data_IF_613155346215
#
_entry.id   IF_613155346215
#
_cell.length_a   1.000
_cell.length_b   1.000
_cell.length_c   1.000
_cell.angle_alpha   90.00
_cell.angle_beta   90.00
_cell.angle_gamma   90.00
#
_symmetry.space_group_name_H-M   'P 1'
#
loop_
_entity.id
_entity.type
_entity.pdbx_description
1 polymer ?
#
# COMPACT_ATOMS: atom_id res chain seq x y z
N UNK A 1 14.96 18.33 -10.01
CA UNK A 1 14.55 17.45 -11.85
C UNK A 1 15.11 16.21 -11.46
N UNK A 2 15.30 15.44 -12.24
CA UNK A 2 16.06 14.00 -12.34
C UNK A 2 16.47 14.33 -13.97
N UNK A 3 17.53 14.28 -13.80
CA UNK A 3 18.37 15.03 -15.36
C UNK A 3 19.05 13.65 -15.99
N UNK A 4 19.09 12.47 -15.34
CA UNK A 4 19.62 11.16 -15.36
C UNK A 4 18.55 10.67 -15.85
N UNK A 5 18.59 9.87 -17.17
CA UNK A 5 17.75 8.65 -17.71
C UNK A 5 17.52 7.76 -16.89
N UNK A 6 18.11 7.15 -16.23
CA UNK A 6 18.69 5.79 -15.19
C UNK A 6 17.99 6.55 -13.08
N UNK A 7 17.46 7.98 -13.53
CA UNK A 7 17.36 8.24 -11.98
C UNK A 7 15.28 7.85 -11.60
N UNK A 8 15.26 7.60 -12.58
CA UNK A 8 13.49 7.13 -11.97
C UNK A 8 13.75 5.73 -13.07
N UNK A 9 13.20 4.22 -12.31
CA UNK A 9 13.44 2.97 -12.87
C UNK A 9 13.40 2.39 -11.62
N UNK A 10 13.09 0.82 -11.64
CA UNK A 10 13.38 -0.19 -11.26
C UNK A 10 14.16 0.01 -9.69
N UNK A 11 13.61 0.13 -8.40
CA UNK A 11 15.08 -0.25 -7.44
C UNK A 11 14.70 -1.71 -7.23
N UNK A 12 15.85 -2.57 -7.48
CA UNK A 12 16.11 -3.76 -7.49
C UNK A 12 16.28 -4.26 -6.02
N UNK A 13 16.39 -3.70 -5.05
CA UNK A 13 16.09 -4.15 -3.64
C UNK A 13 14.94 -3.54 -2.85
N UNK A 14 13.96 -2.45 -3.82
CA UNK A 14 12.66 -2.48 -3.00
C UNK A 14 11.92 -3.28 -2.14
N UNK A 15 11.78 -4.44 -2.66
CA UNK A 15 11.26 -5.86 -2.30
C UNK A 15 11.56 -6.52 -0.92
N UNK A 16 12.86 -6.39 -1.30
CA UNK A 16 13.71 -7.18 -0.25
C UNK A 16 14.18 -6.33 0.86
N UNK A 17 13.45 -5.02 0.89
CA UNK A 17 14.17 -3.61 2.04
C UNK A 17 12.23 -3.78 2.45
N UNK A 18 11.10 -3.54 1.71
CA UNK A 18 9.90 -3.88 1.73
C UNK A 18 9.60 -5.04 2.61
N UNK A 19 10.07 -6.47 2.64
CA UNK A 19 9.37 -7.37 3.11
C UNK A 19 9.93 -7.62 5.24
N UNK A 20 11.14 -6.61 5.20
CA UNK A 20 11.42 -5.92 6.67
C UNK A 20 10.34 -4.98 7.54
N UNK A 21 9.81 -5.16 6.98
CA UNK A 21 8.14 -4.49 7.76
C UNK A 21 8.08 -5.15 8.80
N UNK A 22 7.96 -4.47 10.25
CA UNK A 22 7.56 -5.53 11.59
C UNK A 22 6.41 -5.62 11.87
N UNK A 23 5.69 -3.87 11.66
CA UNK A 23 4.67 -3.33 11.72
C UNK A 23 3.17 -3.97 11.02
N UNK A 24 2.23 -3.84 11.26
CA UNK A 24 1.06 -4.44 10.54
C UNK A 24 0.69 -2.84 9.61
N UNK A 25 0.75 -3.45 8.22
CA UNK A 25 0.76 -2.28 6.99
C UNK A 25 -0.68 -2.28 6.41
N UNK A 26 -1.65 -1.47 6.16
CA UNK A 26 -2.41 -1.13 5.09
C UNK A 26 -1.87 -0.34 4.11
N UNK A 27 -2.07 -0.92 2.66
CA UNK A 27 -2.16 -0.13 1.60
C UNK A 27 -2.92 0.20 0.51
N UNK A 28 -3.33 0.86 0.11
CA UNK A 28 -4.21 1.15 -1.20
C UNK A 28 -3.33 1.46 -2.58
N UNK A 29 -3.99 0.42 -3.16
CA UNK A 29 -3.32 1.03 -4.63
C UNK A 29 -4.49 0.91 -5.84
N UNK A 30 -4.23 1.79 -6.98
CA UNK A 30 -5.28 2.22 -8.31
C UNK A 30 -4.82 0.86 -9.01
N UNK A 31 -3.33 0.98 -9.09
CA UNK A 31 -2.92 -0.46 -10.14
C UNK A 31 -3.14 -2.03 -9.29
N UNK A 32 -4.04 -2.71 -10.12
CA UNK A 32 -3.98 -4.41 -9.81
C UNK A 32 -2.32 -4.74 -9.93
N UNK A 33 -1.20 -4.57 -10.66
CA UNK A 33 0.04 -5.16 -10.58
C UNK A 33 0.55 -4.87 -9.21
N UNK A 34 0.93 -3.35 -8.86
CA UNK A 34 1.41 -2.64 -8.01
C UNK A 34 1.05 -3.58 -6.40
N UNK A 35 -0.47 -3.64 -6.65
CA UNK A 35 -1.70 -4.26 -5.38
C UNK A 35 -1.03 -5.86 -5.39
N UNK A 36 -0.98 -6.69 -6.16
CA UNK A 36 -0.14 -7.71 -6.34
C UNK A 36 1.19 -8.17 -5.94
N UNK A 37 1.94 -6.77 -6.27
CA UNK A 37 3.44 -7.24 -5.88
C UNK A 37 3.50 -6.79 -4.12
N UNK A 38 2.63 -6.08 -3.82
CA UNK A 38 2.35 -5.61 -2.61
C UNK A 38 2.18 -6.44 -1.52
N UNK A 39 1.22 -7.51 -1.61
CA UNK A 39 0.44 -8.52 -0.94
C UNK A 39 2.00 -9.52 -1.27
N UNK A 40 2.65 -9.97 -2.28
CA UNK A 40 3.98 -10.26 -2.06
C UNK A 40 4.85 -10.04 -1.51
N UNK A 41 4.75 -8.89 -0.53
CA UNK A 41 5.57 -8.09 0.72
C UNK A 41 5.51 -7.85 1.74
N UNK A 42 4.29 -7.92 1.96
CA UNK A 42 3.22 -8.01 3.69
C UNK A 42 3.05 -9.52 4.24
N UNK A 43 3.93 -9.78 4.91
CA UNK A 43 4.06 -11.21 5.86
C UNK A 43 3.44 -10.81 6.86
N UNK A 44 3.23 -9.68 7.77
CA UNK A 44 3.31 -9.37 9.10
C UNK A 44 1.50 -9.66 8.98
N UNK A 45 1.01 -10.41 10.34
CA UNK A 45 -0.66 -10.53 10.64
C UNK A 45 -0.73 -9.38 10.81
N UNK A 46 -2.54 -9.33 9.98
CA UNK A 46 -3.12 -7.64 10.55
C UNK A 46 -2.59 -6.87 9.36
N UNK A 47 -2.10 -7.30 8.51
CA UNK A 47 -1.26 -6.39 7.16
C UNK A 47 -2.96 -6.19 5.70
N UNK A 48 -2.83 -5.21 5.13
CA UNK A 48 -4.13 -5.43 4.28
C UNK A 48 -3.39 -4.91 2.61
N UNK A 49 -3.98 -5.01 2.02
CA UNK A 49 -3.53 -4.13 0.93
C UNK A 49 -5.20 -4.51 0.06
N UNK A 50 -5.91 -3.48 -0.18
CA UNK A 50 -6.68 -2.82 -0.74
C UNK A 50 -6.71 -2.44 -2.47
N UNK A 51 -7.32 -2.57 -3.17
CA UNK A 51 -7.49 -2.07 -5.09
C UNK A 51 -8.40 -1.75 -5.27
N UNK A 52 -8.49 -0.12 -5.74
CA UNK A 52 -9.25 0.33 -5.62
C UNK A 52 -9.04 1.15 -7.50
N UNK A 53 -9.76 0.25 -8.30
CA UNK A 53 -9.22 0.47 -9.42
C UNK A 53 -9.63 1.67 -9.82
N UNK A 54 -10.73 2.13 -9.81
CA UNK A 54 -11.22 3.57 -10.27
C UNK A 54 -10.79 4.59 -9.65
N UNK A 55 -10.02 4.90 -9.09
CA UNK A 55 -9.01 6.26 -8.39
C UNK A 55 -7.87 6.44 -9.01
N UNK A 56 -7.74 7.73 -8.65
CA UNK A 56 -6.36 8.53 -9.13
C UNK A 56 -5.74 8.66 -8.07
N UNK A 57 -4.68 9.68 -7.96
CA UNK A 57 -3.38 10.10 -7.42
C UNK A 57 -3.85 10.58 -5.54
N UNK A 58 -5.74 10.86 -6.03
CA UNK A 58 -6.05 11.85 -4.54
C UNK A 58 -7.12 10.94 -4.62
N UNK A 59 -7.17 9.67 -3.85
CA UNK A 59 -8.02 8.55 -3.31
C UNK A 59 -8.81 9.50 -2.30
N UNK A 60 -7.64 10.41 -1.24
CA UNK A 60 -8.35 11.06 -0.12
C UNK A 60 -9.31 12.30 -0.70
N UNK A 61 -9.24 12.77 -1.40
CA UNK A 61 -10.18 14.03 -2.11
C UNK A 61 -11.64 13.19 -3.16
N UNK A 62 -11.04 11.98 -3.75
CA UNK A 62 -11.73 11.19 -5.01
C UNK A 62 -12.63 10.15 -4.44
N UNK A 63 -12.37 9.32 -3.06
CA UNK A 63 -13.18 8.79 -2.01
C UNK A 63 -13.09 9.37 -0.44
N UNK A 64 -13.54 10.38 -0.64
CA UNK A 64 -13.57 11.01 1.07
C UNK A 64 -14.19 10.23 2.35
N UNK A 65 -15.19 9.75 2.02
CA UNK A 65 -15.77 8.81 2.80
C UNK A 65 -14.77 7.14 3.16
N UNK A 66 -14.91 6.73 1.66
CA UNK A 66 -14.01 5.56 1.69
C UNK A 66 -12.78 5.55 2.59
N UNK A 67 -11.85 6.76 2.33
CA UNK A 67 -11.16 6.69 3.10
C UNK A 67 -10.79 6.87 4.31
N UNK A 68 -11.65 7.82 4.96
CA UNK A 68 -11.96 7.87 6.53
C UNK A 68 -12.36 7.08 7.31
N UNK A 69 -12.69 5.79 6.21
CA UNK A 69 -13.46 4.72 7.29
C UNK A 69 -12.21 4.12 7.30
N UNK A 70 -11.04 3.14 6.29
CA UNK A 70 -10.01 2.88 5.99
C UNK A 70 -9.30 2.59 7.75
N UNK A 71 -8.82 3.66 8.34
CA UNK A 71 -8.28 3.20 9.83
C UNK A 71 -9.50 2.97 11.02
N UNK A 72 -10.64 3.50 10.88
CA UNK A 72 -11.19 2.45 11.45
C UNK A 72 -11.50 1.27 11.56
N UNK A 73 -12.01 0.83 10.11
CA UNK A 73 -12.26 -0.88 9.83
C UNK A 73 -10.54 -1.75 10.29
N UNK A 74 -9.85 -1.00 10.44
CA UNK A 74 -8.47 -1.37 10.60
C UNK A 74 -8.22 -1.71 12.03
N UNK A 75 -8.33 -0.79 12.71
CA UNK A 75 -8.67 -1.00 13.96
C UNK A 75 -9.65 -1.90 14.82
N UNK A 76 -10.82 -1.67 13.99
CA UNK A 76 -11.90 -3.16 14.67
C UNK A 76 -11.41 -4.23 14.30
N UNK A 77 -10.33 -4.47 13.17
CA UNK A 77 -9.34 -5.78 12.79
C UNK A 77 -8.33 -6.65 13.65
N UNK A 78 -8.22 -5.40 14.02
CA UNK A 78 -6.21 -5.69 15.06
C UNK A 78 -6.73 -6.04 16.88
N UNK A 79 -7.80 -7.24 16.82
CA UNK A 79 -7.17 -7.71 18.12
C UNK A 79 -5.99 -7.84 19.26
N UNK A 80 -5.94 -7.59 20.00
CA UNK A 80 -4.39 -8.04 20.81
C UNK A 80 -4.71 -9.29 21.47
N UNK A 81 -3.76 -10.12 21.08
CA UNK A 81 -2.87 -10.86 21.27
C UNK A 81 -2.64 -11.00 22.45
#
# INVERSE_FOLDING_TARGET
MHTDRNAVGVRPHSEAYLRRRTQPALTVWTSAEAAARERGTLTVPGSRVDHWPDGGHYLHEEYVERTLRLPRDRAGDVRPT
#
